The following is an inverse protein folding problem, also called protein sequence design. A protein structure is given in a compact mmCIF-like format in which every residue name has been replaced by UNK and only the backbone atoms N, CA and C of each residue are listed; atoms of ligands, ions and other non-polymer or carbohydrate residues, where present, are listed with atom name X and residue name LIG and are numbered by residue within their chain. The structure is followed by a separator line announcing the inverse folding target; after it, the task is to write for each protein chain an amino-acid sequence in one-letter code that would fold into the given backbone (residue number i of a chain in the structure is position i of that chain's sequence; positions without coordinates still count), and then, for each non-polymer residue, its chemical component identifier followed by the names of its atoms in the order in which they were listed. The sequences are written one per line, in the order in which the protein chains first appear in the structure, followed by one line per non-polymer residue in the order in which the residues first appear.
data_IF_297673453519
#
_entry.id   IF_297673453519
#
_cell.length_a   1.000
_cell.length_b   1.000
_cell.length_c   1.000
_cell.angle_alpha   90.00
_cell.angle_beta   90.00
_cell.angle_gamma   90.00
#
_symmetry.space_group_name_H-M   'P 1'
#
loop_
_entity.id
_entity.type
_entity.pdbx_description
1 polymer ?
#
# COMPACT_ATOMS: atom_id res chain seq x y z
N UNK A 1 -45.81 28.56 54.00
CA UNK A 1 -44.55 28.07 54.00
C UNK A 1 -44.21 26.52 53.09
N UNK A 2 -45.52 25.86 53.21
CA UNK A 2 -45.46 24.51 52.55
C UNK A 2 -45.04 24.45 51.16
N UNK A 3 -45.88 25.65 50.23
CA UNK A 3 -45.40 25.73 48.92
C UNK A 3 -43.92 26.36 48.25
N UNK A 4 -43.23 26.85 48.90
CA UNK A 4 -42.05 27.35 49.18
C UNK A 4 -40.67 25.98 49.43
N UNK A 5 -41.50 25.06 49.79
CA UNK A 5 -40.32 24.11 50.13
C UNK A 5 -40.61 22.75 49.25
N UNK A 6 -41.75 22.63 48.67
CA UNK A 6 -42.02 22.11 47.34
C UNK A 6 -41.55 22.42 45.90
N UNK A 7 -41.54 23.39 45.08
CA UNK A 7 -41.00 24.31 44.65
C UNK A 7 -38.85 24.57 44.59
N UNK A 8 -38.86 24.08 46.30
CA UNK A 8 -37.27 23.79 46.35
C UNK A 8 -36.82 22.44 46.07
N UNK A 9 -37.72 21.71 46.36
CA UNK A 9 -37.45 19.89 45.99
C UNK A 9 -37.36 19.96 44.83
N UNK A 10 -38.45 20.39 43.83
CA UNK A 10 -38.51 20.35 42.44
C UNK A 10 -37.22 20.86 41.59
N UNK A 11 -36.89 22.51 42.46
CA UNK A 11 -35.52 22.60 41.84
C UNK A 11 -34.05 21.56 41.76
N UNK A 12 -34.36 21.75 43.42
CA UNK A 12 -33.24 20.51 43.43
C UNK A 12 -33.21 19.05 42.39
N UNK A 13 -34.35 18.75 42.65
CA UNK A 13 -34.13 17.00 41.86
C UNK A 13 -34.00 17.18 40.13
N UNK A 14 -34.47 18.26 39.67
CA UNK A 14 -34.30 18.69 38.20
C UNK A 14 -32.53 19.17 38.11
N UNK A 15 -32.31 20.22 38.80
CA UNK A 15 -30.77 20.06 39.28
C UNK A 15 -29.72 18.54 39.03
N UNK A 16 -30.02 17.85 40.15
CA UNK A 16 -29.47 16.39 40.11
C UNK A 16 -29.43 15.44 38.54
N UNK A 17 -30.71 15.70 38.09
CA UNK A 17 -31.19 14.79 37.07
C UNK A 17 -30.27 15.55 35.56
N UNK A 18 -30.19 16.90 35.84
CA UNK A 18 -29.18 17.58 34.54
C UNK A 18 -27.90 17.49 35.00
N UNK A 19 -27.14 16.93 36.07
CA UNK A 19 -26.26 17.31 36.38
C UNK A 19 -25.30 15.50 35.83
N UNK A 20 -26.62 14.71 36.52
CA UNK A 20 -26.35 13.12 36.13
C UNK A 20 -26.30 13.46 34.27
N UNK A 21 -26.81 13.84 33.68
CA UNK A 21 -27.26 13.49 32.00
C UNK A 21 -25.71 13.97 31.60
N UNK A 22 -25.20 14.96 32.23
CA UNK A 22 -24.47 15.78 31.74
C UNK A 22 -23.06 15.42 31.96
N UNK A 23 -23.13 14.11 33.25
CA UNK A 23 -21.84 13.18 33.66
C UNK A 23 -21.45 12.22 32.45
N UNK A 24 -22.82 11.86 32.11
CA UNK A 24 -22.88 10.23 31.46
C UNK A 24 -22.77 10.83 30.16
N UNK A 25 -23.28 11.93 29.56
CA UNK A 25 -23.11 12.41 28.19
C UNK A 25 -21.69 12.94 27.94
N UNK A 26 -20.87 13.33 28.75
CA UNK A 26 -19.29 13.48 29.32
C UNK A 26 -18.57 11.79 29.18
N UNK A 27 -19.17 11.45 29.88
CA UNK A 27 -17.99 10.10 29.67
C UNK A 27 -18.68 9.15 28.18
N UNK A 28 -19.29 9.52 28.04
CA UNK A 28 -19.57 9.01 26.52
C UNK A 28 -18.92 9.17 24.91
N UNK A 29 -18.83 10.73 25.28
CA UNK A 29 -17.91 11.67 24.75
C UNK A 29 -16.44 11.04 24.83
N UNK A 30 -16.15 11.01 26.07
CA UNK A 30 -14.78 10.29 26.36
C UNK A 30 -14.29 8.73 26.19
N UNK A 31 -15.34 8.08 25.82
CA UNK A 31 -15.04 6.46 25.43
C UNK A 31 -14.90 6.76 23.82
N UNK A 32 -15.71 7.24 23.26
CA UNK A 32 -16.05 7.35 21.66
C UNK A 32 -14.63 7.79 21.58
N UNK A 33 -14.20 9.23 21.76
CA UNK A 33 -12.75 9.64 21.22
C UNK A 33 -11.67 8.54 21.73
N UNK A 34 -11.72 8.14 22.59
CA UNK A 34 -10.76 6.78 23.07
C UNK A 34 -10.37 5.64 22.04
N UNK A 35 -11.78 5.22 22.07
CA UNK A 35 -11.96 4.61 20.82
C UNK A 35 -11.25 5.04 18.91
N UNK A 36 -11.75 6.26 19.00
CA UNK A 36 -11.47 6.59 17.47
C UNK A 36 -9.73 6.94 18.14
N UNK A 37 -9.10 7.47 18.92
CA UNK A 37 -7.52 7.30 18.89
C UNK A 37 -7.35 5.60 19.11
N UNK A 38 -7.61 5.20 19.78
CA UNK A 38 -7.24 3.88 19.51
C UNK A 38 -7.22 3.18 17.94
N UNK A 39 -8.10 3.17 17.12
CA UNK A 39 -8.29 3.13 15.99
C UNK A 39 -7.06 3.88 15.12
N UNK A 40 -7.12 5.04 15.31
CA UNK A 40 -6.23 5.50 14.47
C UNK A 40 -4.71 5.26 15.01
N UNK A 41 -4.35 4.74 16.22
CA UNK A 41 -3.07 3.78 16.16
C UNK A 41 -3.04 3.04 15.96
N UNK A 42 -3.82 2.30 15.74
CA UNK A 42 -3.84 0.83 15.05
C UNK A 42 -3.85 0.60 13.33
N UNK A 43 -4.10 1.79 13.10
CA UNK A 43 -3.89 2.24 11.46
C UNK A 43 -3.01 2.65 11.44
N UNK A 44 -1.93 3.85 12.26
CA UNK A 44 -0.90 4.01 12.21
C UNK A 44 0.29 3.46 11.94
N UNK A 45 -0.17 2.28 12.97
CA UNK A 45 1.02 0.86 12.92
C UNK A 45 0.62 -0.35 11.71
N UNK A 46 -0.33 -0.15 11.27
CA UNK A 46 -0.44 -0.87 10.07
C UNK A 46 0.07 -0.34 8.97
N UNK A 47 -0.31 1.08 8.46
CA UNK A 47 0.55 1.55 7.49
C UNK A 47 2.01 2.07 7.75
N UNK A 48 2.48 1.56 9.03
CA UNK A 48 3.96 1.63 9.18
C UNK A 48 4.94 0.27 8.33
N UNK A 49 3.80 -0.89 8.93
CA UNK A 49 4.19 -2.22 8.58
C UNK A 49 4.10 -2.71 7.20
N UNK A 50 3.35 -1.75 6.57
CA UNK A 50 2.66 -1.91 5.28
C UNK A 50 3.54 -1.33 4.64
N UNK A 51 3.89 -0.09 4.97
CA UNK A 51 5.32 1.18 4.11
C UNK A 51 6.48 0.30 4.30
N UNK A 52 6.91 -0.43 5.49
CA UNK A 52 8.23 -1.33 5.43
C UNK A 52 8.02 -2.62 4.13
N UNK A 53 6.74 -2.91 4.45
CA UNK A 53 6.86 -4.62 3.28
C UNK A 53 7.06 -3.73 1.79
N UNK A 54 6.21 -2.68 1.58
CA UNK A 54 5.96 -1.79 0.22
C UNK A 54 7.39 -1.66 -0.27
N UNK A 55 8.30 -0.86 0.77
CA UNK A 55 9.82 -0.15 0.21
C UNK A 55 10.29 -1.46 -0.11
N UNK A 56 10.16 -2.35 0.79
CA UNK A 56 11.38 -3.25 0.16
C UNK A 56 10.63 -4.41 -0.89
N UNK A 57 9.70 -4.44 -0.92
CA UNK A 57 8.96 -5.25 -2.66
C UNK A 57 9.46 -4.05 -3.55
N UNK A 58 9.24 -2.44 -3.90
CA UNK A 58 9.81 -2.20 -4.79
C UNK A 58 11.03 -1.85 -5.01
N UNK A 59 11.82 -2.25 -3.99
CA UNK A 59 13.51 -2.15 -4.32
C UNK A 59 13.91 -3.35 -4.17
N UNK A 60 13.49 -4.28 -4.15
CA UNK A 60 13.64 -5.64 -4.29
C UNK A 60 13.32 -6.22 -5.10
N UNK A 61 12.30 -6.06 -6.19
CA UNK A 61 11.48 -6.73 -7.01
C UNK A 61 12.73 -6.51 -8.26
N UNK A 62 12.79 -4.70 -8.29
CA UNK A 62 13.75 -4.37 -9.76
C UNK A 62 15.17 -4.59 -9.86
N UNK A 63 15.11 -4.88 -7.95
CA UNK A 63 16.86 -5.34 -8.17
C UNK A 63 17.18 -6.58 -8.80
N UNK A 64 15.89 -7.89 -8.23
CA UNK A 64 16.19 -9.09 -8.72
C UNK A 64 16.21 -9.10 -10.22
N UNK A 65 14.97 -8.47 -10.69
CA UNK A 65 14.73 -8.27 -12.35
C UNK A 65 15.61 -7.86 -12.99
N UNK A 66 16.95 -6.90 -12.41
CA UNK A 66 17.87 -6.54 -13.66
C UNK A 66 19.39 -7.46 -13.23
N UNK A 67 19.06 -8.35 -11.71
CA UNK A 67 20.39 -9.15 -11.30
C UNK A 67 19.81 -10.84 -12.50
N UNK A 68 18.55 -11.13 -12.63
CA UNK A 68 18.26 -12.33 -13.31
C UNK A 68 18.73 -12.79 -14.79
N UNK A 69 18.57 -11.25 -15.33
CA UNK A 69 19.61 -11.50 -17.01
C UNK A 69 20.82 -11.83 -16.92
N UNK A 70 21.46 -11.19 -16.05
CA UNK A 70 22.92 -11.03 -15.70
C UNK A 70 23.28 -12.90 -15.56
N UNK A 71 22.31 -13.43 -14.91
CA UNK A 71 23.06 -15.37 -14.81
C UNK A 71 23.87 -15.52 -15.71
N UNK A 72 23.24 -15.47 -17.34
CA UNK A 72 24.58 -16.30 -18.39
C UNK A 72 25.58 -15.64 -18.29
N UNK A 73 26.19 -14.67 -17.94
CA UNK A 73 26.70 -13.84 -17.81
C UNK A 73 27.96 -14.69 -16.67
N UNK A 74 27.42 -15.01 -15.74
CA UNK A 74 28.35 -15.85 -14.48
C UNK A 74 28.78 -16.69 -14.93
N UNK A 75 28.10 -17.65 -15.53
CA UNK A 75 29.02 -19.19 -16.17
C UNK A 75 29.83 -19.10 -17.43
N UNK A 76 29.95 -17.57 -17.68
CA UNK A 76 30.76 -17.77 -19.12
C UNK A 76 32.19 -16.96 -19.28
N UNK A 77 33.18 -17.21 -19.37
CA UNK A 77 34.74 -16.44 -19.19
C UNK A 77 34.91 -15.03 -19.81
N UNK A 78 34.24 -15.71 -21.25
CA UNK A 78 34.23 -14.60 -22.39
C UNK A 78 32.91 -14.35 -22.82
N UNK A 79 31.94 -13.13 -22.30
CA UNK A 79 31.46 -12.55 -23.12
C UNK A 79 31.21 -12.65 -24.34
N UNK A 80 30.54 -13.33 -25.12
CA UNK A 80 30.08 -13.43 -26.46
C UNK A 80 28.66 -13.15 -26.88
N UNK A 81 28.74 -13.33 -28.33
CA UNK A 81 27.23 -12.71 -29.05
C UNK A 81 25.88 -14.02 -28.67
N UNK A 82 26.41 -14.99 -28.05
CA UNK A 82 25.58 -16.10 -27.40
C UNK A 82 25.09 -15.54 -26.25
N UNK A 83 25.75 -15.50 -25.29
CA UNK A 83 25.39 -14.94 -23.94
C UNK A 83 24.28 -13.76 -23.94
N UNK A 84 24.49 -13.09 -24.53
CA UNK A 84 23.94 -12.14 -24.93
C UNK A 84 22.43 -12.14 -25.40
N UNK A 85 22.61 -13.16 -26.20
CA UNK A 85 20.89 -13.58 -26.54
C UNK A 85 20.12 -14.45 -25.64
N UNK A 86 21.21 -15.13 -25.02
CA UNK A 86 20.28 -15.99 -23.91
C UNK A 86 19.57 -15.02 -22.64
N UNK A 87 20.49 -13.54 -22.67
CA UNK A 87 20.77 -12.45 -21.30
C UNK A 87 18.95 -12.11 -21.92
N UNK A 88 18.99 -11.71 -23.04
CA UNK A 88 18.10 -10.90 -23.86
C UNK A 88 16.61 -12.08 -23.84
N UNK A 89 16.49 -13.20 -24.05
CA UNK A 89 15.47 -14.38 -24.13
C UNK A 89 15.26 -14.19 -22.85
N UNK A 90 15.85 -14.45 -21.72
CA UNK A 90 15.46 -14.09 -20.18
C UNK A 90 14.72 -13.19 -19.54
N UNK A 91 15.09 -11.82 -20.12
CA UNK A 91 14.47 -10.89 -19.94
C UNK A 91 12.44 -10.80 -20.72
N UNK A 92 13.28 -11.03 -21.77
CA UNK A 92 12.19 -11.02 -22.56
C UNK A 92 10.48 -12.07 -22.10
N UNK A 93 11.36 -13.22 -21.44
CA UNK A 93 10.38 -14.16 -20.57
C UNK A 93 9.80 -13.87 -19.60
N UNK A 94 10.72 -12.78 -18.92
CA UNK A 94 10.95 -12.18 -17.55
C UNK A 94 9.20 -11.27 -17.81
N UNK A 95 9.27 -10.29 -19.37
CA UNK A 95 8.18 -9.54 -19.61
C UNK A 95 7.02 -10.16 -19.64
N UNK A 96 7.27 -10.99 -20.58
CA UNK A 96 5.85 -11.61 -21.36
C UNK A 96 5.34 -12.37 -19.30
N UNK A 97 6.08 -13.12 -18.54
CA UNK A 97 5.42 -13.20 -17.74
C UNK A 97 5.26 -12.55 -16.52
N UNK A 98 5.53 -11.31 -16.69
CA UNK A 98 5.18 -9.92 -16.01
C UNK A 98 4.29 -9.48 -16.38
N UNK A 99 3.66 -9.15 -17.19
CA UNK A 99 3.11 -8.69 -18.57
C UNK A 99 1.32 -9.86 -18.31
N UNK A 100 1.78 -10.68 -18.18
CA UNK A 100 0.66 -12.36 -18.24
C UNK A 100 0.19 -11.85 -16.63
N UNK A 101 0.97 -11.88 -15.14
CA UNK A 101 0.93 -11.30 -14.09
C UNK A 101 0.30 -10.47 -13.63
N UNK A 102 0.60 -9.23 -14.32
CA UNK A 102 -0.10 -7.75 -13.87
C UNK A 102 -1.61 -7.53 -14.62
N UNK A 103 -1.65 -8.60 -15.70
CA UNK A 103 -2.76 -8.56 -16.21
C UNK A 103 -3.61 -9.46 -15.59
N UNK A 104 -3.23 -10.60 -14.82
CA UNK A 104 -4.06 -11.32 -13.89
C UNK A 104 -4.82 -10.67 -12.74
N UNK A 105 -3.60 -10.20 -12.14
CA UNK A 105 -4.32 -9.51 -11.27
C UNK A 105 -4.81 -8.10 -11.16
N UNK A 106 -4.84 -7.66 -12.18
CA UNK A 106 -5.60 -6.48 -12.21
C UNK A 106 -6.74 -6.42 -12.80
N UNK A 107 -7.02 -7.63 -13.15
CA UNK A 107 -8.73 -8.48 -14.04
C UNK A 107 -8.89 -7.51 -14.93
N UNK A 108 -7.74 -7.03 -16.11
CA UNK A 108 -7.88 -6.72 -17.20
C UNK A 108 -7.36 -7.39 -17.98
N UNK A 109 -8.30 -7.59 -18.77
CA UNK A 109 -7.84 -8.30 -20.24
C UNK A 109 -5.53 -8.76 -20.51
N UNK A 110 -5.89 -10.02 -20.01
CA UNK A 110 -4.46 -10.64 -20.27
C UNK A 110 -3.26 -9.64 -21.83
N UNK A 111 -3.79 -10.17 -22.60
CA UNK A 111 -3.41 -9.44 -23.47
C UNK A 111 -3.00 -7.85 -24.11
N UNK A 112 -3.83 -7.29 -23.79
CA UNK A 112 -3.53 -5.94 -23.54
C UNK A 112 -2.18 -5.15 -22.86
N UNK A 113 -1.92 -5.92 -21.35
CA UNK A 113 -1.45 -6.17 -20.52
C UNK A 113 0.22 -6.58 -20.68
N UNK A 114 0.22 -7.15 -21.93
CA UNK A 114 1.13 -7.94 -22.10
C UNK A 114 2.01 -7.06 -23.46
N UNK A 115 1.14 -6.32 -24.13
CA UNK A 115 1.53 -5.84 -25.35
C UNK A 115 1.65 -4.83 -24.80
N UNK A 116 1.03 -3.84 -23.76
CA UNK A 116 1.78 -2.65 -23.57
C UNK A 116 3.32 -2.68 -22.54
N UNK A 117 3.72 -4.01 -21.41
CA UNK A 117 5.01 -4.10 -21.35
C UNK A 117 5.97 -4.36 -22.65
N UNK A 118 5.41 -5.09 -23.40
CA UNK A 118 6.25 -5.57 -24.79
C UNK A 118 6.94 -3.83 -25.21
N UNK A 119 5.58 -2.87 -25.68
CA UNK A 119 5.91 -1.50 -26.06
C UNK A 119 6.82 -0.63 -24.91
N UNK A 120 6.61 -1.02 -23.95
CA UNK A 120 7.18 0.07 -23.06
C UNK A 120 8.81 -0.70 -22.40
N UNK A 121 9.11 -1.81 -22.93
CA UNK A 121 10.45 -2.55 -23.14
C UNK A 121 10.70 -2.04 -24.48
N UNK A 122 10.60 -2.00 -26.17
CA UNK A 122 10.61 -1.86 -26.83
C UNK A 122 11.15 -0.29 -26.48
N UNK A 123 9.91 0.92 -26.36
CA UNK A 123 10.23 2.32 -25.73
C UNK A 123 11.98 2.66 -25.22
N UNK A 124 11.46 1.64 -24.20
CA UNK A 124 12.98 1.52 -23.44
C UNK A 124 14.54 1.23 -24.21
N UNK A 125 14.63 0.38 -24.69
CA UNK A 125 15.40 0.23 -25.68
C UNK A 125 15.83 1.45 -26.96
N UNK A 126 14.77 1.81 -27.15
CA UNK A 126 14.69 2.77 -28.23
C UNK A 126 15.11 4.39 -27.48
N UNK A 127 14.93 4.64 -26.40
CA UNK A 127 15.38 5.78 -25.00
C UNK A 127 16.89 5.27 -24.98
N UNK A 128 17.20 4.33 -24.69
CA UNK A 128 18.79 3.64 -24.07
C UNK A 128 19.54 3.53 -25.08
N UNK A 129 19.46 3.59 -26.63
CA UNK A 129 20.03 3.70 -27.64
C UNK A 129 20.21 5.20 -28.07
N UNK A 130 19.06 5.65 -28.05
CA UNK A 130 19.25 7.44 -27.87
C UNK A 130 19.78 8.08 -26.92
N UNK A 131 20.10 7.85 -25.48
CA UNK A 131 20.78 8.08 -24.96
C UNK A 131 22.24 8.06 -25.23
N UNK A 132 22.87 6.40 -25.28
CA UNK A 132 24.04 5.95 -25.86
C UNK A 132 24.94 6.51 -26.59
N UNK A 133 23.84 6.52 -27.94
CA UNK A 133 24.02 6.18 -29.27
C UNK A 133 24.67 7.91 -29.07
#
# INVERSE_FOLDING_TARGET
DKLLKVKGIEKAMLTVNFNDKNRRKKLNLKKSNNKRRKAKTLQEKAERFASIIVSLVNGGAPLLGGIVPLIPFFFILKAGFNSFIFSFLIVFICIVLLGIFVGFISRESLWKNVLQMLAAFGLTIIVSILILG
#
